data_IF_075645567123
#
_entry.id   IF_075645567123
#
_cell.length_a   1.000
_cell.length_b   1.000
_cell.length_c   1.000
_cell.angle_alpha   90.00
_cell.angle_beta   90.00
_cell.angle_gamma   90.00
#
_symmetry.space_group_name_H-M   'P 1'
#
loop_
_entity.id
_entity.type
_entity.pdbx_description
1 polymer ?
#
# COMPACT_ATOMS: atom_id res chain seq x y z
N UNK A 1 -8.91 -81.75 -1.72
CA UNK A 1 -8.60 -80.12 -0.59
C UNK A 1 -7.99 -79.35 -1.48
N UNK A 2 -8.86 -78.45 -1.52
CA UNK A 2 -8.92 -77.04 -2.51
C UNK A 2 -8.08 -76.13 -1.63
N UNK A 3 -6.69 -75.97 -2.14
CA UNK A 3 -6.05 -75.17 -1.78
C UNK A 3 -6.07 -73.33 -1.64
N UNK A 4 -6.17 -72.82 -0.81
CA UNK A 4 -6.87 -71.43 -0.63
C UNK A 4 -5.67 -71.03 -0.99
N UNK A 5 -5.44 -70.29 -2.10
CA UNK A 5 -4.51 -68.84 -2.30
C UNK A 5 -4.95 -67.72 -1.70
N UNK A 6 -4.39 -67.62 -0.64
CA UNK A 6 -4.48 -65.97 -0.24
C UNK A 6 -4.45 -64.74 -1.05
N UNK A 7 -4.89 -64.61 -1.88
CA UNK A 7 -4.87 -63.31 -2.59
C UNK A 7 -4.15 -62.52 -1.76
N UNK A 8 -2.75 -62.14 -1.26
CA UNK A 8 -1.96 -60.32 -1.11
C UNK A 8 -2.46 -59.97 -1.75
N UNK A 9 -3.53 -59.30 -1.57
CA UNK A 9 -3.74 -57.81 -2.25
C UNK A 9 -2.15 -56.95 -1.91
N UNK A 10 -0.96 -56.76 -2.38
CA UNK A 10 -0.52 -56.02 -2.72
C UNK A 10 -1.53 -54.75 -2.34
N UNK A 11 -1.06 -53.85 -1.35
CA UNK A 11 -1.72 -52.79 -1.85
C UNK A 11 -0.72 -51.54 -2.52
N UNK A 12 -1.44 -51.69 -3.71
CA UNK A 12 -0.35 -50.73 -4.52
C UNK A 12 0.63 -49.29 -3.48
N UNK A 13 1.53 -49.32 -3.49
CA UNK A 13 2.50 -48.36 -2.72
C UNK A 13 2.06 -46.77 -3.58
N UNK A 14 1.20 -46.29 -2.86
CA UNK A 14 1.02 -44.71 -2.97
C UNK A 14 2.09 -43.55 -2.99
N UNK A 15 2.74 -42.74 -4.07
CA UNK A 15 3.83 -41.70 -3.81
C UNK A 15 3.23 -40.56 -3.67
N UNK A 16 4.00 -39.89 -3.07
CA UNK A 16 3.37 -38.60 -2.84
C UNK A 16 3.78 -37.86 -4.25
N UNK A 17 2.52 -36.75 -4.81
CA UNK A 17 3.27 -36.27 -5.68
C UNK A 17 3.77 -34.89 -5.66
N UNK A 18 4.85 -34.86 -6.47
CA UNK A 18 5.79 -33.88 -6.58
C UNK A 18 4.91 -32.11 -6.43
N UNK A 19 4.02 -31.88 -6.74
CA UNK A 19 3.32 -30.90 -6.72
C UNK A 19 2.17 -29.98 -5.14
N UNK A 20 2.03 -31.82 -4.75
CA UNK A 20 1.59 -31.28 -3.45
C UNK A 20 2.59 -31.06 -2.14
N UNK A 21 4.17 -31.41 -2.65
CA UNK A 21 5.21 -30.83 -1.78
C UNK A 21 5.32 -29.34 -2.21
N UNK A 22 5.56 -29.40 -3.42
CA UNK A 22 6.30 -27.93 -3.73
C UNK A 22 4.81 -26.99 -3.40
N UNK A 23 3.76 -27.51 -3.47
CA UNK A 23 2.32 -26.21 -2.86
C UNK A 23 2.97 -26.13 -1.44
N UNK A 24 2.85 -26.87 -0.96
CA UNK A 24 3.16 -26.79 0.54
C UNK A 24 4.76 -26.11 1.23
N UNK A 25 5.48 -25.89 0.19
CA UNK A 25 6.60 -25.39 0.66
C UNK A 25 6.61 -24.26 0.41
N UNK A 26 6.06 -23.93 -0.94
CA UNK A 26 5.36 -22.53 -1.48
C UNK A 26 4.70 -21.74 0.09
N UNK A 27 3.22 -22.55 0.05
CA UNK A 27 2.51 -22.06 1.19
C UNK A 27 3.15 -21.34 2.62
N UNK A 28 4.35 -22.43 2.55
CA UNK A 28 5.13 -22.00 4.10
C UNK A 28 5.77 -20.98 4.23
N UNK A 29 6.47 -20.31 2.80
CA UNK A 29 7.37 -18.98 2.56
C UNK A 29 5.96 -18.43 1.94
N UNK A 30 5.01 -18.21 1.36
CA UNK A 30 4.06 -17.03 0.96
C UNK A 30 3.55 -16.36 1.43
N UNK A 31 4.09 -16.48 3.40
CA UNK A 31 3.88 -15.14 4.38
C UNK A 31 4.46 -14.32 4.10
N UNK A 32 6.00 -13.91 3.14
CA UNK A 32 6.81 -12.80 2.98
C UNK A 32 6.12 -11.83 1.82
N UNK A 33 5.02 -12.38 1.22
CA UNK A 33 4.30 -11.09 0.34
C UNK A 33 3.79 -10.43 1.31
N UNK A 34 3.01 -10.27 2.68
CA UNK A 34 3.03 -9.68 3.36
C UNK A 34 4.12 -8.57 3.56
N UNK A 35 5.49 -9.22 4.02
CA UNK A 35 5.95 -8.04 4.03
C UNK A 35 6.84 -7.17 3.14
N UNK A 36 6.50 -7.06 1.97
CA UNK A 36 7.20 -6.78 0.62
C UNK A 36 6.06 -7.22 -0.67
N UNK A 37 5.23 -6.17 -1.19
CA UNK A 37 4.66 -6.41 -2.72
C UNK A 37 5.13 -7.23 -3.71
N UNK A 38 6.83 -6.67 -3.50
CA UNK A 38 7.68 -7.98 -4.49
C UNK A 38 7.76 -8.79 -4.45
N UNK A 39 7.30 -9.78 -3.22
CA UNK A 39 6.61 -11.18 -2.84
C UNK A 39 5.58 -11.89 -3.37
N UNK A 40 4.27 -11.01 -3.48
CA UNK A 40 3.19 -11.36 -4.30
C UNK A 40 3.19 -12.20 -5.21
N UNK A 41 4.32 -12.45 -6.42
CA UNK A 41 4.27 -13.88 -7.37
C UNK A 41 4.74 -15.21 -6.34
N UNK A 42 4.95 -15.52 -4.62
CA UNK A 42 5.17 -16.38 -4.19
C UNK A 42 3.37 -17.11 -4.37
N UNK A 43 2.83 -16.23 -3.31
CA UNK A 43 1.26 -17.19 -3.51
C UNK A 43 0.82 -17.38 -4.83
N UNK A 44 0.83 -16.89 -5.59
CA UNK A 44 0.80 -17.00 -7.63
C UNK A 44 1.48 -18.31 -7.81
N UNK A 45 2.32 -18.91 -7.57
CA UNK A 45 3.31 -20.20 -7.86
C UNK A 45 2.69 -21.32 -6.79
N UNK A 46 2.03 -20.80 -6.14
CA UNK A 46 1.89 -21.86 -4.83
C UNK A 46 -0.03 -22.32 -5.43
N UNK A 47 -0.63 -21.10 -6.39
CA UNK A 47 -2.22 -21.32 -6.74
C UNK A 47 -1.83 -22.37 -7.61
N UNK A 48 -0.43 -21.78 -8.56
CA UNK A 48 -0.10 -22.82 -10.05
C UNK A 48 0.08 -24.24 -10.07
N UNK A 49 1.33 -24.38 -8.68
CA UNK A 49 1.23 -25.80 -8.17
C UNK A 49 0.30 -26.32 -7.79
N UNK A 50 -0.83 -25.94 -6.67
CA UNK A 50 -1.86 -26.26 -6.49
C UNK A 50 -2.85 -27.07 -7.33
N UNK A 51 -3.17 -26.39 -8.21
CA UNK A 51 -4.00 -26.27 -9.28
C UNK A 51 -3.85 -27.38 -10.40
N UNK A 52 -1.97 -27.75 -10.66
CA UNK A 52 -1.72 -28.59 -10.97
C UNK A 52 -1.40 -30.05 -10.23
N UNK A 53 -1.55 -29.64 -9.52
CA UNK A 53 -1.30 -30.97 -8.78
C UNK A 53 -2.70 -31.66 -8.20
N UNK A 54 -3.75 -30.46 -8.11
CA UNK A 54 -5.41 -30.92 -8.07
C UNK A 54 -5.60 -31.92 -9.30
N UNK A 55 -5.70 -31.56 -10.21
CA UNK A 55 -5.59 -32.31 -11.39
C UNK A 55 -4.93 -33.22 -11.56
N UNK A 56 -3.64 -33.40 -11.57
CA UNK A 56 -2.50 -34.87 -11.24
C UNK A 56 -3.27 -35.78 -10.39
N UNK A 57 -3.28 -35.36 -9.54
CA UNK A 57 -3.74 -36.44 -8.23
C UNK A 57 -5.18 -37.00 -8.49
N UNK A 58 -6.06 -35.93 -8.38
CA UNK A 58 -7.67 -36.60 -8.99
C UNK A 58 -7.49 -37.41 -10.17
N UNK A 59 -7.25 -36.95 -11.20
CA UNK A 59 -6.81 -38.16 -11.99
C UNK A 59 -6.33 -39.37 -11.83
N UNK A 60 -5.13 -39.52 -11.08
CA UNK A 60 -4.87 -41.07 -10.86
C UNK A 60 -4.40 -41.15 -9.49
N UNK A 61 -5.93 -41.42 -9.22
CA UNK A 61 -6.14 -41.22 -7.37
C UNK A 61 -5.25 -42.33 -6.69
N UNK A 62 -5.20 -43.86 -7.46
CA UNK A 62 -5.06 -45.40 -7.33
C UNK A 62 -3.39 -44.97 -6.83
N UNK A 63 -2.52 -43.80 -7.72
CA UNK A 63 -1.14 -44.07 -7.74
C UNK A 63 -0.78 -43.06 -6.91
N UNK A 64 -1.70 -41.76 -6.82
CA UNK A 64 -1.18 -39.91 -6.13
C UNK A 64 -1.58 -40.17 -4.96
N UNK A 65 -1.11 -39.87 -3.55
CA UNK A 65 -1.62 -39.31 -2.48
C UNK A 65 -1.38 -37.92 -2.67
N UNK A 66 -1.88 -37.45 -1.32
CA UNK A 66 -1.40 -35.68 -0.86
C UNK A 66 -2.44 -34.52 -1.74
N UNK A 67 -3.83 -35.29 -1.92
CA UNK A 67 -4.90 -34.41 -1.78
C UNK A 67 -5.26 -33.26 -1.58
N UNK A 68 -5.02 -33.73 0.10
CA UNK A 68 -5.31 -33.20 0.43
C UNK A 68 -4.71 -31.56 1.50
N UNK A 69 -3.33 -31.40 1.12
CA UNK A 69 -2.06 -31.09 1.22
C UNK A 69 -1.94 -30.17 0.05
N UNK A 70 -2.17 -30.53 -0.92
CA UNK A 70 -2.37 -29.55 -2.26
C UNK A 70 -3.62 -28.42 -1.91
N UNK A 71 -4.49 -28.76 -1.67
CA UNK A 71 -5.98 -28.19 -1.48
C UNK A 71 -5.49 -27.26 -0.43
N UNK A 72 -5.23 -27.56 0.73
CA UNK A 72 -5.04 -26.84 1.93
C UNK A 72 -3.42 -25.41 1.45
N UNK A 73 -2.49 -26.08 0.86
CA UNK A 73 -1.36 -25.32 0.96
C UNK A 73 -2.11 -24.08 -0.47
N UNK A 74 -3.25 -24.60 -1.49
CA UNK A 74 -3.59 -23.97 -2.79
C UNK A 74 -4.46 -22.76 -1.78
N UNK A 75 -5.31 -22.96 -0.58
CA UNK A 75 -6.22 -21.70 -0.07
C UNK A 75 -5.94 -21.35 0.52
N UNK A 76 -4.31 -21.55 1.10
CA UNK A 76 -3.75 -20.59 2.12
C UNK A 76 -2.67 -19.62 1.28
N UNK A 77 -2.41 -20.06 -0.30
CA UNK A 77 -1.89 -19.23 -0.83
C UNK A 77 -3.00 -18.02 -1.53
N UNK A 78 -4.01 -18.74 -2.00
CA UNK A 78 -4.99 -17.88 -1.95
C UNK A 78 -5.50 -16.99 -0.76
N UNK A 79 -5.43 -16.96 -0.20
CA UNK A 79 -6.19 -16.14 1.19
C UNK A 79 -4.93 -14.95 1.29
N UNK A 80 -3.64 -15.71 1.42
CA UNK A 80 -2.15 -14.74 1.63
C UNK A 80 -2.51 -13.76 0.00
N UNK A 81 -2.50 -14.04 -1.01
CA UNK A 81 -2.70 -13.26 -2.10
C UNK A 81 -3.87 -12.38 -1.93
N UNK A 82 -5.13 -12.60 -1.88
CA UNK A 82 -6.23 -11.30 -1.58
C UNK A 82 -5.64 -11.09 -0.39
N UNK A 83 -5.06 -11.17 1.04
CA UNK A 83 -4.44 -10.31 2.08
C UNK A 83 -3.33 -9.35 1.47
N UNK A 84 -2.53 -9.83 0.41
CA UNK A 84 -1.35 -8.64 0.19
C UNK A 84 -1.80 -7.46 -0.69
N UNK A 85 -3.16 -8.15 -1.61
CA UNK A 85 -3.43 -7.09 -2.27
C UNK A 85 -4.45 -6.00 -1.60
N UNK A 86 -5.44 -6.90 -0.57
CA UNK A 86 -6.14 -5.71 0.02
C UNK A 86 -5.64 -5.04 0.74
N UNK A 87 -4.07 -5.40 1.51
CA UNK A 87 -3.17 -4.23 2.17
C UNK A 87 -2.43 -3.40 1.11
N UNK A 88 -2.16 -3.79 0.06
CA UNK A 88 -1.78 -2.78 -0.74
C UNK A 88 -2.41 -1.12 -1.09
N UNK A 89 -3.79 -2.15 -1.47
CA UNK A 89 -5.02 -0.35 -1.82
C UNK A 89 -5.60 -0.16 -0.80
N UNK A 90 -5.30 -0.57 0.33
CA UNK A 90 -5.72 -0.16 1.60
C UNK A 90 -4.54 0.96 2.34
N UNK A 91 -3.74 0.45 1.94
CA UNK A 91 -2.24 1.59 2.15
C UNK A 91 -2.41 2.85 1.34
N UNK A 92 -2.80 2.65 -0.09
CA UNK A 92 -2.47 3.43 -0.64
C UNK A 92 -3.76 4.60 -0.58
N UNK A 93 -4.66 4.12 -0.53
CA UNK A 93 -6.29 5.01 0.10
C UNK A 93 -5.97 5.47 1.45
N UNK A 94 -5.07 4.73 2.29
CA UNK A 94 -4.70 5.90 3.58
C UNK A 94 -3.89 6.93 3.16
N UNK A 95 -2.66 6.78 2.29
CA UNK A 95 -1.93 7.57 2.08
C UNK A 95 -2.06 8.93 1.85
N UNK A 96 -3.09 8.46 0.34
CA UNK A 96 -3.80 9.15 -0.27
C UNK A 96 -5.00 10.36 0.58
N UNK A 97 -5.42 9.72 1.44
CA UNK A 97 -6.30 10.15 2.47
C UNK A 97 -5.54 11.27 3.22
N UNK A 98 -4.53 11.09 3.72
CA UNK A 98 -3.57 11.77 4.64
C UNK A 98 -2.84 13.18 4.04
N UNK A 99 -2.71 12.75 2.64
CA UNK A 99 -2.22 13.47 1.66
C UNK A 99 -3.02 15.05 1.42
N UNK A 100 -4.09 14.44 1.07
CA UNK A 100 -5.49 15.38 0.81
C UNK A 100 -6.06 16.04 2.41
N UNK A 101 -5.60 15.64 3.32
CA UNK A 101 -6.06 16.10 4.68
C UNK A 101 -4.97 17.30 4.96
N UNK A 102 -4.17 16.72 4.78
CA UNK A 102 -2.53 17.55 4.67
C UNK A 102 -2.91 18.98 3.94
N UNK A 103 -3.33 18.47 2.66
CA UNK A 103 -3.63 19.70 1.67
C UNK A 103 -4.90 20.63 2.30
N UNK A 104 -5.40 20.27 2.72
CA UNK A 104 -7.35 20.76 3.25
C UNK A 104 -6.51 22.02 4.33
N UNK A 105 -5.68 21.36 5.09
CA UNK A 105 -5.17 22.12 6.89
C UNK A 105 -3.76 22.67 5.86
N UNK A 106 -3.39 22.73 5.15
CA UNK A 106 -2.17 24.02 4.90
C UNK A 106 -3.02 25.09 4.04
N UNK A 107 -3.90 24.73 2.79
CA UNK A 107 -5.04 25.81 2.27
C UNK A 107 -5.67 26.22 3.41
N UNK A 108 -6.27 25.86 4.33
CA UNK A 108 -6.62 26.63 5.43
C UNK A 108 -6.17 27.95 5.94
N UNK A 109 -4.28 27.31 6.78
CA UNK A 109 -3.62 28.51 7.15
C UNK A 109 -3.08 28.98 5.76
N UNK A 110 -3.08 28.87 4.87
CA UNK A 110 -2.76 30.01 3.62
C UNK A 110 -4.07 30.92 3.96
N UNK A 111 -5.32 30.71 3.99
CA UNK A 111 -6.23 31.54 4.10
C UNK A 111 -6.50 32.04 4.95
N UNK A 112 -6.60 31.79 6.30
CA UNK A 112 -6.23 32.44 7.51
C UNK A 112 -4.93 33.46 7.50
N UNK A 113 -3.84 33.34 6.70
CA UNK A 113 -2.91 33.83 6.66
C UNK A 113 -1.48 33.41 7.78
N UNK A 114 -2.03 32.73 8.35
CA UNK A 114 -0.89 31.45 9.09
C UNK A 114 0.18 30.98 8.67
N UNK A 115 1.16 32.12 8.21
CA UNK A 115 2.11 31.47 7.33
C UNK A 115 3.31 30.58 8.15
N UNK A 116 3.55 31.17 9.09
CA UNK A 116 4.46 30.10 9.68
C UNK A 116 3.56 28.71 9.88
N UNK A 117 2.45 28.27 10.16
CA UNK A 117 1.91 27.32 10.61
C UNK A 117 1.81 26.39 8.97
N UNK A 118 1.47 26.85 7.93
CA UNK A 118 1.78 26.54 6.33
C UNK A 118 2.45 26.29 6.28
N UNK A 119 4.30 27.17 6.46
CA UNK A 119 5.23 26.58 5.91
C UNK A 119 5.68 24.75 6.86
N UNK A 120 5.12 25.22 8.36
CA UNK A 120 5.87 23.58 9.11
C UNK A 120 4.57 22.39 8.37
N UNK A 121 3.57 22.72 7.41
CA UNK A 121 3.02 21.45 6.89
C UNK A 121 3.85 20.75 5.78
N UNK A 122 4.77 22.15 4.97
CA UNK A 122 5.63 21.76 4.14
C UNK A 122 7.22 21.17 4.06
N UNK A 123 7.24 21.14 6.25
CA UNK A 123 8.42 20.79 6.43
C UNK A 123 8.35 19.21 6.50
N UNK A 124 9.76 18.16 6.68
CA UNK A 124 9.67 17.14 6.84
C UNK A 124 9.07 16.78 8.40
N UNK A 125 8.46 15.51 8.48
CA UNK A 125 7.74 15.26 10.27
C UNK A 125 9.38 15.26 11.29
N UNK A 126 10.44 14.86 10.71
CA UNK A 126 11.35 14.80 11.91
C UNK A 126 11.71 16.01 12.26
N UNK A 127 11.71 17.38 11.08
CA UNK A 127 12.11 19.00 11.74
C UNK A 127 10.95 19.72 11.92
N UNK A 128 10.05 19.31 12.27
CA UNK A 128 8.69 19.83 12.21
C UNK A 128 8.71 20.66 13.79
N UNK A 129 8.74 21.58 14.13
CA UNK A 129 8.00 22.36 15.50
C UNK A 129 6.55 21.97 15.57
N UNK A 130 6.79 21.39 17.16
CA UNK A 130 5.23 20.35 17.12
C UNK A 130 4.56 21.39 17.95
N UNK A 131 4.67 22.30 18.93
CA UNK A 131 4.47 23.31 19.50
C UNK A 131 4.09 24.65 18.86
N UNK A 132 2.29 24.41 18.62
CA UNK A 132 1.95 25.94 18.11
C UNK A 132 2.56 27.07 18.25
N UNK A 133 2.03 27.19 20.12
CA UNK A 133 2.38 28.29 20.91
C UNK A 133 4.11 28.91 20.39
N UNK A 134 5.02 28.34 20.15
CA UNK A 134 6.78 28.32 19.69
C UNK A 134 6.65 28.78 18.74
N UNK A 135 5.88 28.34 17.27
CA UNK A 135 5.82 28.95 16.49
C UNK A 135 6.27 30.11 15.69
N UNK A 136 5.99 31.04 16.11
CA UNK A 136 6.73 32.63 16.27
C UNK A 136 7.69 32.62 16.61
N UNK A 137 8.03 32.55 17.99
CA UNK A 137 8.83 32.76 18.93
C UNK A 137 10.70 31.53 17.77
N UNK A 138 9.58 30.41 17.08
CA UNK A 138 10.75 29.93 16.44
C UNK A 138 11.35 30.84 15.13
N UNK A 139 10.16 30.81 14.82
CA UNK A 139 11.08 32.00 13.33
C UNK A 139 11.21 33.20 13.55
N UNK A 140 11.06 33.91 14.51
CA UNK A 140 11.56 35.62 15.59
C UNK A 140 13.50 35.13 15.56
N UNK A 141 13.52 33.51 16.16
CA UNK A 141 14.55 33.61 16.33
C UNK A 141 15.30 33.14 15.10
N UNK A 142 15.05 32.80 14.05
CA UNK A 142 15.70 31.92 13.16
C UNK A 142 15.31 33.11 11.92
N UNK A 143 15.87 33.95 11.95
CA UNK A 143 15.28 34.84 10.72
C UNK A 143 15.63 34.30 9.14
N UNK A 144 16.72 33.57 9.40
CA UNK A 144 17.17 32.88 7.94
C UNK A 144 16.19 32.13 7.00
N UNK A 145 15.08 31.25 8.32
CA UNK A 145 14.26 30.45 7.62
C UNK A 145 12.98 30.88 7.49
N UNK A 146 12.95 32.24 8.15
CA UNK A 146 11.79 33.48 8.28
C UNK A 146 11.85 33.93 6.73
N UNK A 147 12.94 34.40 6.33
CA UNK A 147 13.59 35.17 4.79
C UNK A 147 12.45 33.47 4.03
N UNK A 148 13.40 32.84 3.77
CA UNK A 148 13.14 31.75 2.66
C UNK A 148 11.92 31.24 2.57
N UNK A 149 11.10 31.13 3.95
CA UNK A 149 9.72 30.91 4.37
C UNK A 149 9.03 31.99 3.26
N UNK A 150 9.27 33.78 3.32
CA UNK A 150 8.31 34.37 2.70
C UNK A 150 8.68 34.51 1.55
N UNK A 151 10.03 34.66 0.93
CA UNK A 151 10.23 34.28 -0.34
C UNK A 151 9.45 33.01 -0.99
N UNK A 152 9.42 31.84 -0.87
CA UNK A 152 8.44 30.97 -1.19
C UNK A 152 6.97 31.44 -0.94
N UNK A 153 6.63 31.81 -0.20
CA UNK A 153 5.12 32.33 -0.43
C UNK A 153 4.65 33.59 -1.34
N UNK A 154 5.67 34.03 -1.63
CA UNK A 154 6.00 35.46 -2.39
C UNK A 154 5.91 34.58 -4.24
N UNK A 155 6.06 33.60 -4.33
CA UNK A 155 6.36 33.23 -5.85
C UNK A 155 4.78 32.09 -5.58
N UNK A 156 4.21 32.45 -7.38
CA UNK A 156 3.26 31.52 -8.44
C UNK A 156 3.62 30.02 -7.67
N UNK A 157 2.70 29.41 -7.23
CA UNK A 157 1.19 29.75 -7.38
C UNK A 157 0.49 30.40 -6.07
N UNK A 158 1.57 30.60 -5.09
CA UNK A 158 0.93 30.91 -3.72
C UNK A 158 0.53 32.17 -3.28
N UNK A 159 1.39 32.74 -4.19
CA UNK A 159 1.13 34.30 -3.73
C UNK A 159 -0.10 34.76 -4.23
N UNK A 160 -0.72 34.24 -5.69
CA UNK A 160 -2.18 34.03 -6.28
C UNK A 160 -3.17 33.64 -5.20
N UNK A 161 -2.93 32.60 -4.91
CA UNK A 161 -3.53 32.14 -3.69
C UNK A 161 -3.77 33.37 -2.53
N UNK A 162 -2.86 33.86 -1.92
CA UNK A 162 -3.37 35.06 -1.00
C UNK A 162 -3.94 36.02 -1.26
N UNK A 163 -3.11 36.36 -2.33
CA UNK A 163 -3.78 37.80 -3.45
C UNK A 163 -5.71 37.52 -3.45
N UNK A 164 -6.24 36.18 -3.62
CA UNK A 164 -7.56 36.29 -3.91
C UNK A 164 -8.28 35.08 -2.74
N UNK A 165 -7.85 35.38 -1.51
CA UNK A 165 -8.30 34.33 -0.42
C UNK A 165 -9.55 34.32 0.07
N UNK A 166 -10.23 35.52 -0.11
CA UNK A 166 -11.92 35.81 -0.48
C UNK A 166 -12.79 34.74 -1.15
N UNK A 167 -11.93 34.28 -2.07
CA UNK A 167 -12.68 34.07 -3.64
C UNK A 167 -12.65 32.10 -3.57
N UNK A 168 -12.25 31.79 -3.02
CA UNK A 168 -11.76 30.15 -2.79
C UNK A 168 -12.01 29.64 -1.67
N UNK A 169 -12.00 28.27 -0.88
CA UNK A 169 -12.40 27.72 0.37
C UNK A 169 -11.81 26.52 0.16
N UNK A 170 -10.98 26.29 1.15
CA UNK A 170 -10.37 24.78 1.19
C UNK A 170 -11.14 23.96 1.15
N UNK A 171 -12.84 23.40 1.65
CA UNK A 171 -13.61 22.45 1.36
C UNK A 171 -13.87 22.68 0.51
N UNK A 172 -13.71 23.04 -1.00
CA UNK A 172 -14.16 23.27 -2.25
C UNK A 172 -13.26 22.52 -3.09
N UNK A 173 -11.57 21.90 -2.62
CA UNK A 173 -11.05 21.11 -3.19
C UNK A 173 -11.13 20.13 -3.97
N UNK A 174 -11.08 19.85 -5.24
CA UNK A 174 -11.33 19.23 -5.77
C UNK A 174 -9.85 18.12 -6.62
N UNK A 175 -10.38 16.87 -6.14
CA UNK A 175 -9.21 15.90 -6.39
C UNK A 175 -9.30 15.88 -7.64
N UNK A 176 -8.16 16.16 -8.79
CA UNK A 176 -8.33 15.64 -10.40
C UNK A 176 -7.31 13.98 -10.57
N UNK A 177 -6.15 14.11 -9.77
CA UNK A 177 -5.78 12.45 -10.14
C UNK A 177 -4.62 12.09 -8.77
N UNK A 178 -4.82 11.25 -8.73
CA UNK A 178 -3.51 10.37 -7.69
C UNK A 178 -2.55 9.61 -8.01
N UNK A 179 -1.12 10.02 -7.98
CA UNK A 179 -0.10 9.18 -8.64
C UNK A 179 0.88 8.69 -6.97
N UNK A 180 1.02 7.43 -7.01
CA UNK A 180 1.69 6.82 -5.75
C UNK A 180 3.21 5.99 -6.60
N UNK A 181 4.29 7.30 -6.77
CA UNK A 181 5.20 6.60 -6.81
C UNK A 181 6.23 6.50 -5.59
N UNK A 182 6.87 5.34 -5.80
CA UNK A 182 8.03 4.42 -4.92
C UNK A 182 9.07 4.79 -5.24
N UNK A 183 9.79 5.04 -3.88
CA UNK A 183 11.33 5.61 -4.24
C UNK A 183 12.24 4.49 -3.40
N UNK A 184 12.62 3.83 -4.38
CA UNK A 184 13.50 2.39 -3.90
C UNK A 184 14.58 2.38 -2.95
N UNK A 185 15.43 3.67 -4.00
CA UNK A 185 16.53 4.28 -2.94
C UNK A 185 16.43 4.49 -1.97
N UNK A 186 15.53 5.14 -1.47
CA UNK A 186 15.36 6.01 0.35
C UNK A 186 14.51 5.39 0.87
N UNK A 187 13.64 3.88 -0.03
CA UNK A 187 13.08 2.94 0.92
C UNK A 187 11.65 4.30 1.45
N UNK A 188 11.13 5.66 0.49
CA UNK A 188 10.58 6.57 0.55
C UNK A 188 9.30 6.31 -0.65
N UNK A 189 8.05 6.24 0.25
CA UNK A 189 6.65 6.91 -0.38
C UNK A 189 6.67 8.21 -0.72
N UNK A 190 6.28 8.44 -1.70
CA UNK A 190 5.49 9.90 -2.73
C UNK A 190 4.46 9.63 -3.15
N UNK A 191 3.75 10.58 -2.53
CA UNK A 191 2.50 11.13 -3.17
C UNK A 191 2.42 12.09 -3.94
N UNK A 192 1.98 12.36 -5.17
CA UNK A 192 1.37 13.66 -5.45
C UNK A 192 0.07 13.41 -6.04
N UNK A 193 -0.31 14.05 -6.12
CA UNK A 193 -2.19 14.56 -6.22
C UNK A 193 -1.98 15.86 -6.98
N UNK A 194 -3.05 16.26 -8.03
CA UNK A 194 -3.12 17.43 -8.47
C UNK A 194 -4.82 17.72 -8.02
N UNK A 195 -4.89 18.88 -7.77
CA UNK A 195 -6.17 19.35 -7.37
C UNK A 195 -6.56 20.49 -8.24
N UNK A 196 -8.26 20.79 -8.47
CA UNK A 196 -8.44 21.93 -8.94
C UNK A 196 -8.95 22.66 -7.83
N UNK A 197 -8.63 23.95 -7.61
CA UNK A 197 -9.30 24.27 -6.73
C UNK A 197 -10.68 25.71 -7.31
N UNK A 198 -11.65 25.76 -7.39
CA UNK A 198 -12.67 26.68 -7.73
C UNK A 198 -12.56 27.95 -7.16
N UNK A 199 -12.68 29.13 -8.27
CA UNK A 199 -12.15 30.17 -7.68
C UNK A 199 -14.03 30.64 -8.13
N UNK A 200 -14.38 31.09 -6.84
CA UNK A 200 -15.67 32.20 -6.95
C UNK A 200 -15.92 33.09 -7.53
N UNK A 201 -16.07 33.59 -8.58
CA UNK A 201 -16.14 34.56 -9.43
C UNK A 201 -17.62 35.65 -8.71
N UNK A 202 -18.23 35.41 -7.83
CA UNK A 202 -18.88 36.13 -6.89
C UNK A 202 -18.60 37.97 -7.00
N UNK A 203 -19.31 38.55 -7.45
CA UNK A 203 -18.65 40.00 -7.17
C UNK A 203 -18.88 40.51 -6.00
#
# INVERSE_FOLDING_TARGET
>A
MPTSHSDSQENPYQSFHWAAIATSVVAVVAPLCLVTPAFAFIPVLGIAFGFFGYLTISSKPEIYYGIKLTVIGTMTSLLLLVWSITGIVKSSEYYYSVAFDNTIKWLTYIKENELPAAHQVMVSVEHRQHEAQMLNHYYDNNKGIYDDMLSRFAKPPINLLLAKKDKWNPQDLILVEDVQLLDLKKNKMRVIQSYHLPLSDSP
#
